data_IF_717765311835
#
_entry.id   IF_717765311835
#
_cell.length_a   1.000
_cell.length_b   1.000
_cell.length_c   1.000
_cell.angle_alpha   90.00
_cell.angle_beta   90.00
_cell.angle_gamma   90.00
#
_symmetry.space_group_name_H-M   'P 1'
#
loop_
_entity.id
_entity.type
_entity.pdbx_description
1 polymer ?
#
# COMPACT_ATOMS: atom_id res chain seq x y z
N UNK A 1 2.47 2.65 17.59
CA UNK A 1 1.79 1.54 17.07
C UNK A 1 2.01 1.80 15.58
N UNK A 2 0.92 2.82 14.81
CA UNK A 2 1.00 2.97 13.51
C UNK A 2 2.12 3.93 12.83
N UNK A 3 2.67 4.46 14.17
CA UNK A 3 3.94 5.24 13.50
C UNK A 3 5.13 5.15 13.03
N UNK A 4 5.72 5.03 11.69
CA UNK A 4 6.61 4.44 11.47
C UNK A 4 8.17 4.58 12.13
N UNK A 5 9.33 3.65 12.09
CA UNK A 5 9.98 3.61 12.91
C UNK A 5 11.24 4.61 12.85
N UNK A 6 11.18 5.31 12.12
CA UNK A 6 12.14 6.35 11.27
C UNK A 6 11.85 7.84 12.16
N UNK A 7 10.28 8.01 11.88
CA UNK A 7 8.89 8.74 12.59
C UNK A 7 9.25 8.95 14.13
N UNK A 8 9.47 8.31 14.14
CA UNK A 8 9.34 7.66 16.02
C UNK A 8 10.69 7.84 16.82
N UNK A 9 12.08 7.88 15.73
CA UNK A 9 13.36 8.08 16.06
C UNK A 9 13.80 9.36 15.60
N UNK A 10 12.58 10.34 15.26
CA UNK A 10 12.63 12.00 15.31
C UNK A 10 13.52 12.26 13.69
N UNK A 11 13.71 10.93 12.87
CA UNK A 11 14.10 11.22 11.71
C UNK A 11 13.48 12.04 10.61
N UNK A 12 14.35 12.70 9.87
CA UNK A 12 13.09 13.41 9.00
C UNK A 12 11.79 12.21 8.26
N UNK A 13 10.88 13.21 8.25
CA UNK A 13 9.28 12.39 7.80
C UNK A 13 9.24 12.54 6.46
N UNK A 14 8.95 11.52 5.58
CA UNK A 14 8.56 11.38 4.33
C UNK A 14 7.46 10.86 3.70
N UNK A 15 7.19 10.94 2.66
CA UNK A 15 5.51 10.48 2.44
C UNK A 15 5.71 8.44 2.69
N UNK A 16 6.49 7.74 3.04
CA UNK A 16 6.97 6.66 3.21
C UNK A 16 6.32 6.41 4.77
N UNK A 17 6.45 7.01 5.29
CA UNK A 17 5.87 6.70 6.89
C UNK A 17 4.38 6.98 6.60
N UNK A 18 3.53 7.10 5.84
CA UNK A 18 2.09 6.83 5.34
C UNK A 18 1.84 5.33 4.96
N UNK A 19 2.91 5.06 4.23
CA UNK A 19 2.86 3.94 3.55
C UNK A 19 3.09 2.62 4.64
N UNK A 20 3.39 3.12 5.67
CA UNK A 20 3.61 2.41 6.90
C UNK A 20 2.60 2.06 7.14
N UNK A 21 2.36 3.13 7.95
CA UNK A 21 0.93 3.59 8.95
C UNK A 21 -0.30 3.00 8.17
N UNK A 22 -0.57 2.99 6.95
CA UNK A 22 -1.86 2.17 6.17
C UNK A 22 -1.56 0.44 6.01
N UNK A 23 -0.26 -0.07 5.80
CA UNK A 23 0.30 -1.36 5.84
C UNK A 23 -0.15 -1.79 7.81
N UNK A 24 -0.09 -1.11 8.36
CA UNK A 24 -0.75 -1.49 9.97
C UNK A 24 -2.04 -1.70 9.93
N UNK A 25 -2.88 -0.35 9.13
CA UNK A 25 -4.32 -0.71 9.20
C UNK A 25 -4.84 -1.51 8.29
N UNK A 26 -4.02 -1.88 6.81
CA UNK A 26 -4.74 -3.34 6.93
C UNK A 26 -4.54 -4.57 7.12
N UNK A 27 -3.15 -4.76 7.97
CA UNK A 27 -3.15 -5.65 9.14
C UNK A 27 -4.41 -5.49 9.95
N UNK A 28 -4.87 -4.74 10.42
CA UNK A 28 -5.90 -4.27 11.47
C UNK A 28 -6.88 -4.66 11.24
N UNK A 29 -6.89 -4.36 9.64
CA UNK A 29 -8.39 -4.94 9.00
C UNK A 29 -8.76 -6.22 8.90
N UNK A 30 -7.33 -6.69 8.55
CA UNK A 30 -7.46 -8.20 8.28
C UNK A 30 -7.58 -9.06 9.52
N UNK A 31 -7.09 -8.87 10.83
CA UNK A 31 -6.43 -9.49 12.04
C UNK A 31 -7.82 -9.09 12.73
N UNK A 32 -8.93 -8.16 12.77
CA UNK A 32 -10.14 -7.40 13.53
C UNK A 32 -9.34 -7.44 14.78
N UNK A 33 -8.30 -6.99 14.94
CA UNK A 33 -7.85 -6.51 16.01
C UNK A 33 -6.37 -5.62 16.78
N UNK A 34 -6.06 -4.96 17.25
CA UNK A 34 -5.37 -3.95 17.48
C UNK A 34 -3.58 -4.51 17.28
N UNK A 35 -2.84 -3.78 16.42
CA UNK A 35 -1.66 -4.06 16.67
C UNK A 35 -0.88 -3.98 17.80
N UNK A 36 -0.01 -4.82 18.40
CA UNK A 36 0.65 -4.96 19.18
C UNK A 36 -0.15 -4.34 20.47
N UNK A 37 -1.27 -5.13 20.51
CA UNK A 37 -2.09 -5.27 22.10
C UNK A 37 -1.92 -5.04 23.34
N UNK A 38 -1.84 -4.53 24.15
CA UNK A 38 -1.30 -4.88 25.36
C UNK A 38 0.15 -4.70 25.61
N UNK A 39 0.76 -4.17 24.81
CA UNK A 39 2.26 -3.46 24.80
C UNK A 39 2.20 -2.15 25.36
N UNK A 40 3.19 -1.87 26.11
CA UNK A 40 3.34 -0.51 26.81
C UNK A 40 4.39 0.64 25.80
N UNK A 41 4.35 1.49 26.38
CA UNK A 41 5.26 2.47 25.26
C UNK A 41 6.20 2.08 24.95
N UNK A 42 7.76 1.68 26.11
CA UNK A 42 8.34 1.78 25.96
C UNK A 42 9.17 0.48 25.65
N UNK A 43 7.82 -1.07 25.66
CA UNK A 43 8.15 -1.81 25.04
C UNK A 43 8.02 -2.21 23.77
N UNK A 44 7.05 -1.06 23.21
CA UNK A 44 6.78 -0.84 21.74
C UNK A 44 7.91 -0.06 21.36
N UNK A 45 8.44 0.67 21.43
CA UNK A 45 9.76 1.19 21.32
C UNK A 45 10.82 0.11 20.95
N UNK A 46 11.62 -0.37 22.24
CA UNK A 46 12.46 -1.53 21.98
C UNK A 46 12.38 -2.75 21.03
N UNK A 47 10.49 -3.40 21.40
CA UNK A 47 10.51 -4.35 20.14
C UNK A 47 10.24 -4.06 18.82
N UNK A 48 9.30 -2.95 18.40
CA UNK A 48 9.14 -2.28 16.93
C UNK A 48 10.24 -2.11 17.02
N UNK A 49 10.27 -1.15 17.03
CA UNK A 49 10.94 0.33 16.73
C UNK A 49 12.56 -0.21 16.56
N UNK A 50 13.56 -0.23 17.62
CA UNK A 50 14.70 -0.75 17.78
C UNK A 50 14.75 -2.07 17.45
N UNK A 51 14.14 -3.18 17.53
CA UNK A 51 14.62 -5.01 17.35
C UNK A 51 13.63 -5.16 15.76
N UNK A 52 12.36 -4.21 15.46
CA UNK A 52 12.40 -4.35 14.08
C UNK A 52 11.08 -5.27 14.14
N UNK A 53 10.65 -5.77 15.10
CA UNK A 53 9.54 -7.05 15.23
C UNK A 53 8.49 -6.33 14.63
N UNK A 54 7.19 -7.52 14.32
CA UNK A 54 6.32 -7.34 13.05
C UNK A 54 5.24 -8.20 13.53
N UNK A 55 3.63 -7.67 13.53
CA UNK A 55 2.94 -8.52 14.00
C UNK A 55 2.45 -9.96 12.93
N UNK A 56 2.07 -10.74 13.18
CA UNK A 56 2.33 -11.96 12.99
C UNK A 56 1.21 -12.11 11.82
N UNK A 57 1.28 -12.98 11.05
CA UNK A 57 0.64 -12.65 9.33
C UNK A 57 -0.79 -13.68 10.00
N UNK A 58 -1.83 -13.84 9.38
CA UNK A 58 -3.04 -15.14 9.24
C UNK A 58 -2.31 -15.84 7.91
N UNK A 59 -1.95 -17.23 8.51
CA UNK A 59 -2.02 -18.32 7.79
C UNK A 59 -3.18 -18.74 6.84
N UNK A 60 -4.56 -18.16 6.74
CA UNK A 60 -5.43 -18.40 6.03
C UNK A 60 -5.30 -16.86 4.89
N UNK A 61 -4.71 -16.18 5.05
CA UNK A 61 -4.90 -14.62 4.51
C UNK A 61 -4.12 -15.15 2.90
N UNK A 62 -4.43 -14.20 2.38
CA UNK A 62 -4.12 -14.22 0.57
C UNK A 62 -2.56 -13.56 0.36
N UNK A 63 -1.79 -14.71 -0.20
CA UNK A 63 -0.65 -14.27 -0.21
C UNK A 63 -0.09 -13.02 -0.70
N UNK A 64 -0.58 -12.57 -1.48
CA UNK A 64 -0.60 -11.54 -2.16
C UNK A 64 -0.71 -10.56 -1.30
N UNK A 65 -1.61 -10.59 -0.76
CA UNK A 65 -2.06 -9.37 0.46
C UNK A 65 -0.90 -9.35 1.75
N UNK A 66 -0.55 -10.58 2.11
CA UNK A 66 0.57 -10.83 3.44
C UNK A 66 2.03 -9.89 2.62
N UNK A 67 2.05 -10.23 1.01
CA UNK A 67 3.39 -9.29 0.29
C UNK A 67 3.25 -8.22 0.65
N UNK A 68 1.85 -7.99 0.45
CA UNK A 68 1.36 -5.76 0.17
C UNK A 68 1.84 -5.49 1.42
N UNK A 69 1.22 -5.91 2.88
CA UNK A 69 1.20 -5.57 3.97
C UNK A 69 2.93 -5.44 4.38
N UNK A 70 3.42 -6.88 4.65
CA UNK A 70 5.04 -7.21 4.07
C UNK A 70 5.61 -5.64 3.94
N UNK A 71 5.71 -5.55 2.67
CA UNK A 71 6.20 -4.71 1.64
C UNK A 71 5.82 -3.28 2.11
N UNK A 72 4.42 -2.69 2.87
CA UNK A 72 4.17 -1.58 3.09
C UNK A 72 4.76 -0.97 4.79
N UNK A 73 5.62 -1.79 5.20
CA UNK A 73 5.81 -1.87 6.68
C UNK A 73 7.16 -2.29 7.23
N UNK A 74 8.21 -2.27 5.96
CA UNK A 74 9.23 -2.48 6.17
C UNK A 74 10.31 -1.39 6.59
N UNK A 75 11.48 -2.22 7.22
CA UNK A 75 11.90 -1.14 8.48
C UNK A 75 12.92 0.31 7.76
N UNK A 76 13.40 -0.31 6.35
CA UNK A 76 13.87 0.47 5.25
C UNK A 76 12.82 1.20 4.35
N UNK A 77 12.16 2.69 4.75
CA UNK A 77 11.48 2.99 3.80
C UNK A 77 11.78 3.61 2.32
N UNK A 78 12.93 3.24 1.81
CA UNK A 78 13.07 3.30 0.29
C UNK A 78 12.66 1.82 -0.02
N UNK A 79 11.71 0.34 0.12
CA UNK A 79 11.78 -0.47 0.14
C UNK A 79 10.02 -0.56 -0.03
N UNK A 80 9.62 0.02 0.56
CA UNK A 80 7.84 0.25 1.01
C UNK A 80 7.49 0.88 -0.60
N UNK A 81 6.74 0.85 -1.06
CA UNK A 81 5.85 0.79 -2.46
C UNK A 81 5.66 2.46 -2.11
N UNK A 82 5.29 2.33 -3.26
CA UNK A 82 4.25 3.99 -3.83
C UNK A 82 2.93 3.83 -3.16
N UNK A 83 1.87 4.40 -2.98
CA UNK A 83 0.53 4.88 -2.78
C UNK A 83 0.04 3.85 -4.43
N UNK A 84 0.24 4.79 -5.59
CA UNK A 84 -0.07 4.07 -6.37
C UNK A 84 0.95 2.77 -7.51
N UNK A 85 1.84 1.64 -6.62
CA UNK A 85 1.95 0.91 -6.94
C UNK A 85 1.07 -0.17 -5.75
N UNK A 86 0.71 0.56 -4.83
CA UNK A 86 -0.30 -0.27 -3.65
C UNK A 86 -1.78 -0.46 -4.29
N UNK A 87 -2.14 0.87 -4.53
CA UNK A 87 -3.74 1.02 -5.13
C UNK A 87 -3.47 -0.35 -6.86
N UNK A 88 -2.43 -0.15 -7.60
CA UNK A 88 -2.49 -1.25 -8.35
C UNK A 88 -2.55 -2.65 -8.18
N UNK A 89 -1.39 -3.42 -7.07
CA UNK A 89 -1.55 -4.45 -6.62
C UNK A 89 -2.85 -4.62 -6.11
N UNK A 90 -3.93 -3.78 -5.15
CA UNK A 90 -4.75 -3.76 -4.71
C UNK A 90 -6.29 -4.55 -5.69
N UNK A 91 -5.80 -3.38 -7.00
CA UNK A 91 -7.10 -3.30 -7.76
C UNK A 91 -6.89 -4.85 -8.38
N UNK A 92 -5.58 -5.71 -8.67
CA UNK A 92 -5.45 -6.76 -9.03
C UNK A 92 -6.25 -8.20 -8.42
N UNK A 93 -5.33 -7.89 -7.01
CA UNK A 93 -6.45 -8.55 -6.17
C UNK A 93 -8.03 -8.75 -6.18
N UNK A 94 -8.27 -7.77 -6.36
CA UNK A 94 -9.67 -7.61 -6.60
C UNK A 94 -10.34 -8.39 -7.57
N UNK A 95 -9.61 -8.00 -8.76
CA UNK A 95 -9.47 -8.34 -10.54
C UNK A 95 -9.76 -9.65 -10.23
N UNK A 96 -8.43 -10.54 -9.71
CA UNK A 96 -8.61 -11.83 -9.45
C UNK A 96 -9.39 -12.80 -8.86
N UNK A 97 -10.45 -12.00 -7.93
CA UNK A 97 -11.41 -12.19 -7.23
C UNK A 97 -13.09 -12.87 -8.32
N UNK A 98 -12.98 -11.51 -8.75
CA UNK A 98 -13.99 -11.54 -9.84
C UNK A 98 -13.58 -11.73 -11.13
N UNK A 99 -12.61 -12.50 -11.28
CA UNK A 99 -12.10 -13.45 -12.80
C UNK A 99 -12.38 -14.62 -13.23
N UNK A 100 -13.55 -14.89 -12.18
CA UNK A 100 -14.54 -15.94 -12.75
C UNK A 100 -15.50 -15.03 -13.67
N UNK A 101 -15.42 -13.89 -14.17
CA UNK A 101 -16.07 -12.88 -15.00
C UNK A 101 -15.29 -11.78 -16.03
N UNK A 102 -14.24 -12.74 -17.15
CA UNK A 102 -13.70 -11.37 -18.09
C UNK A 102 -14.51 -9.88 -18.31
N UNK A 103 -13.75 -9.28 -17.94
CA UNK A 103 -13.81 -7.45 -19.02
C UNK A 103 -13.25 -7.47 -19.49
N UNK A 104 -12.61 -6.98 -20.65
CA UNK A 104 -12.10 -7.12 -21.93
C UNK A 104 -11.77 -5.20 -21.42
N UNK A 105 -10.70 -4.77 -21.52
CA UNK A 105 -10.39 -3.49 -21.31
C UNK A 105 -10.43 -3.05 -23.14
N UNK A 106 -11.55 -1.64 -23.07
CA UNK A 106 -11.25 -1.08 -24.32
C UNK A 106 -10.32 -0.32 -24.71
N UNK A 107 -9.54 -0.89 -25.54
CA UNK A 107 -8.47 -0.20 -26.11
C UNK A 107 -8.96 1.22 -26.40
N UNK A 108 -8.73 2.63 -25.99
CA UNK A 108 -8.66 3.48 -26.35
C UNK A 108 -7.91 3.97 -27.69
N UNK A 109 -8.52 3.69 -28.71
CA UNK A 109 -7.19 3.97 -29.99
C UNK A 109 -7.38 5.68 -29.69
N UNK A 110 -6.45 6.31 -30.09
CA UNK A 110 -5.80 7.64 -30.10
C UNK A 110 -6.21 7.98 -31.60
N UNK A 111 -7.15 8.87 -31.99
CA UNK A 111 -7.53 9.49 -33.21
C UNK A 111 -6.48 10.54 -33.46
N UNK A 112 -4.83 10.64 -33.61
CA UNK A 112 -4.57 11.34 -34.50
C UNK A 112 -4.97 11.19 -36.13
N UNK A 113 -5.25 12.52 -36.16
CA UNK A 113 -5.27 12.66 -37.59
C UNK A 113 -6.61 13.90 -37.85
N UNK A 114 -5.82 14.69 -38.31
CA UNK A 114 -6.01 15.78 -39.72
C UNK A 114 -7.39 16.38 -39.99
N UNK A 115 -7.66 17.63 -40.06
CA UNK A 115 -8.82 18.28 -41.19
C UNK A 115 -7.96 19.79 -40.81
N UNK A 116 -6.81 20.26 -41.24
CA UNK A 116 -6.99 21.18 -42.88
C UNK A 116 -7.24 22.50 -42.80
N UNK A 117 -6.30 23.42 -43.47
CA UNK A 117 -6.64 24.79 -43.67
C UNK A 117 -7.62 24.98 -44.04
N UNK A 118 -8.07 26.74 -43.87
CA UNK A 118 -8.99 27.18 -45.32
C UNK A 118 -10.42 27.38 -45.17
N UNK A 119 -10.77 28.76 -44.05
CA UNK A 119 -11.33 29.83 -44.71
C UNK A 119 -12.79 30.07 -44.05
N UNK A 120 -13.22 31.16 -44.18
CA UNK A 120 -14.44 31.68 -44.05
C UNK A 120 -15.53 31.53 -42.78
N UNK A 121 -15.30 33.07 -42.07
CA UNK A 121 -16.44 34.46 -42.29
C UNK A 121 -17.73 33.43 -41.11
N UNK A 122 -16.85 33.93 -39.67
CA UNK A 122 -17.58 35.72 -39.22
C UNK A 122 -16.91 35.97 -37.71
#
# INVERSE_FOLDING_TARGET
>A
RYMAPEVASCMPYNQKADVYSFGMILWEMNAGKKPFEGLDRADFYQRVVSNGERPPLGKKWPEALCRLITDCWDSDHMKRPTFGQIERRIQLMMNEEKGGGVQKKKSLRRITGIIDRHSTWF
#
